data_IF_733755625269
#
_entry.id   IF_733755625269
#
_cell.length_a   1.000
_cell.length_b   1.000
_cell.length_c   1.000
_cell.angle_alpha   90.00
_cell.angle_beta   90.00
_cell.angle_gamma   90.00
#
_symmetry.space_group_name_H-M   'P 1'
#
loop_
_entity.id
_entity.type
_entity.pdbx_description
1 polymer ?
#
# COMPACT_ATOMS: atom_id res chain seq x y z
N UNK A 1 -3.98 42.01 -6.60
CA UNK A 1 -4.00 41.10 -5.59
C UNK A 1 -4.46 39.83 -6.20
N UNK A 2 -3.79 38.69 -6.70
CA UNK A 2 -4.01 37.45 -6.85
C UNK A 2 -4.26 36.63 -6.11
N UNK A 3 -5.29 36.16 -5.15
CA UNK A 3 -5.24 35.53 -4.28
C UNK A 3 -4.96 33.80 -4.71
N UNK A 4 -3.41 33.16 -4.19
CA UNK A 4 -3.43 31.80 -4.45
C UNK A 4 -4.07 31.25 -3.66
N UNK A 5 -5.79 30.72 -4.19
CA UNK A 5 -6.06 29.75 -3.72
C UNK A 5 -5.09 28.34 -2.69
N UNK A 6 -4.83 27.90 -1.71
CA UNK A 6 -4.12 26.88 -1.93
C UNK A 6 -5.36 26.07 -1.75
N UNK A 7 -5.12 25.45 -2.94
CA UNK A 7 -5.95 23.96 -3.22
C UNK A 7 -5.18 23.10 -2.25
N UNK A 8 -6.08 22.61 -1.24
CA UNK A 8 -6.30 21.31 0.11
C UNK A 8 -7.09 20.29 -1.04
N UNK A 9 -7.45 20.26 -1.84
CA UNK A 9 -7.85 19.25 -2.92
C UNK A 9 -6.78 18.27 -2.87
N UNK A 10 -6.98 17.12 -2.75
CA UNK A 10 -6.03 15.85 -2.15
C UNK A 10 -6.04 15.39 -3.61
N UNK A 11 -7.01 15.93 -5.07
CA UNK A 11 -6.94 15.56 -6.43
C UNK A 11 -5.41 16.03 -7.03
N UNK A 12 -5.45 17.28 -6.90
CA UNK A 12 -4.83 18.34 -7.14
C UNK A 12 -3.60 18.21 -6.93
N UNK A 13 -3.13 18.06 -5.12
CA UNK A 13 -1.87 17.66 -4.63
C UNK A 13 -1.36 16.82 -5.44
N UNK A 14 -2.00 15.57 -5.38
CA UNK A 14 -1.30 14.42 -5.96
C UNK A 14 -1.43 14.99 -8.00
N UNK A 15 -1.84 15.16 -8.68
CA UNK A 15 -1.64 15.91 -9.80
C UNK A 15 -0.41 16.63 -9.87
N UNK A 16 0.03 17.22 -8.77
CA UNK A 16 1.34 18.28 -8.77
C UNK A 16 2.17 17.44 -8.11
N UNK A 17 2.29 16.72 -7.29
CA UNK A 17 3.10 15.57 -7.49
C UNK A 17 3.59 14.37 -8.02
N UNK A 18 2.59 14.24 -9.40
CA UNK A 18 3.11 13.42 -9.97
C UNK A 18 3.64 14.05 -11.53
N UNK A 19 3.36 15.96 -11.36
CA UNK A 19 3.64 15.72 -12.99
C UNK A 19 5.12 15.85 -13.42
N UNK A 20 5.92 15.85 -12.40
CA UNK A 20 7.45 15.62 -12.64
C UNK A 20 7.57 14.45 -13.54
N UNK A 21 6.74 13.58 -13.83
CA UNK A 21 6.65 12.74 -14.63
C UNK A 21 5.14 11.66 -14.86
N UNK A 22 4.53 12.65 -15.29
CA UNK A 22 3.13 12.56 -15.80
C UNK A 22 3.40 11.72 -17.58
N UNK A 23 4.32 11.85 -17.67
CA UNK A 23 4.85 11.01 -19.47
C UNK A 23 5.03 9.42 -19.15
N UNK A 24 5.79 9.70 -17.74
CA UNK A 24 6.01 8.05 -17.30
C UNK A 24 4.91 7.12 -17.13
N UNK A 25 3.86 7.96 -15.72
CA UNK A 25 2.91 7.31 -15.67
C UNK A 25 1.82 6.88 -16.25
N UNK A 26 1.83 7.79 -18.14
CA UNK A 26 1.15 6.93 -19.14
C UNK A 26 1.65 5.79 -19.78
N UNK A 27 2.90 5.67 -19.79
CA UNK A 27 3.72 4.52 -20.05
C UNK A 27 3.51 3.96 -19.55
N UNK A 28 3.03 3.50 -18.08
CA UNK A 28 3.08 2.55 -17.14
C UNK A 28 1.49 2.04 -17.76
N UNK A 29 0.53 2.90 -17.85
CA UNK A 29 -0.69 2.47 -18.09
C UNK A 29 -0.72 1.75 -19.35
N UNK A 30 -0.03 1.95 -20.39
CA UNK A 30 0.15 1.17 -22.05
C UNK A 30 0.74 -0.11 -21.40
N UNK A 31 1.76 -0.03 -21.01
CA UNK A 31 2.21 -1.21 -20.96
C UNK A 31 1.58 -2.28 -19.99
N UNK A 32 1.08 -1.86 -19.11
CA UNK A 32 -0.28 -2.77 -18.25
C UNK A 32 -1.27 -2.81 -18.96
N UNK A 33 -1.89 -1.99 -19.97
CA UNK A 33 -2.65 -2.64 -21.27
C UNK A 33 -2.01 -3.69 -22.07
N UNK A 34 -0.99 -3.31 -22.42
CA UNK A 34 -0.48 -4.26 -23.51
C UNK A 34 0.09 -5.90 -22.94
N UNK A 35 -0.03 -6.05 -21.53
CA UNK A 35 0.79 -6.64 -20.92
C UNK A 35 -0.91 -7.70 -20.33
N UNK A 36 -1.67 -7.28 -20.37
CA UNK A 36 -3.09 -8.08 -20.02
C UNK A 36 -3.63 -8.37 -21.49
N UNK A 37 -3.54 -8.56 -22.54
CA UNK A 37 -3.56 -9.33 -23.73
C UNK A 37 -3.53 -11.04 -23.69
N UNK A 38 -4.56 -11.25 -23.54
CA UNK A 38 -4.85 -12.68 -23.98
C UNK A 38 -5.98 -13.14 -24.53
N UNK A 39 -5.81 -14.62 -25.44
CA UNK A 39 -6.63 -15.36 -26.26
C UNK A 39 -7.51 -16.00 -25.46
N UNK A 40 -7.67 -15.54 -24.37
CA UNK A 40 -8.47 -16.25 -23.19
C UNK A 40 -9.91 -15.11 -22.96
N UNK A 41 -10.66 -14.80 -23.51
CA UNK A 41 -11.81 -13.59 -23.59
C UNK A 41 -12.38 -13.56 -22.02
N UNK A 42 -12.42 -14.03 -21.17
CA UNK A 42 -12.57 -14.06 -20.10
C UNK A 42 -11.79 -13.85 -19.08
N UNK A 43 -10.41 -14.13 -19.53
CA UNK A 43 -9.24 -13.54 -18.76
C UNK A 43 -8.91 -11.64 -19.16
N UNK A 44 -8.96 -11.89 -20.18
CA UNK A 44 -8.77 -10.51 -20.59
C UNK A 44 -10.20 -9.64 -19.60
N UNK A 45 -11.20 -9.93 -20.43
CA UNK A 45 -12.21 -9.54 -19.38
C UNK A 45 -12.43 -8.79 -17.73
N UNK A 46 -11.36 -9.93 -16.94
CA UNK A 46 -11.40 -9.79 -15.88
C UNK A 46 -10.83 -8.79 -15.46
N UNK A 47 -9.61 -9.49 -16.43
CA UNK A 47 -8.24 -8.23 -15.89
C UNK A 47 -8.38 -6.76 -16.17
N UNK A 48 -9.10 -6.47 -17.33
CA UNK A 48 -9.58 -4.77 -17.66
C UNK A 48 -10.71 -4.60 -16.95
N UNK A 49 -11.19 -5.13 -16.38
CA UNK A 49 -12.12 -4.66 -15.01
C UNK A 49 -11.28 -4.18 -13.76
N UNK A 50 -10.49 -4.93 -13.33
CA UNK A 50 -9.82 -5.13 -12.29
C UNK A 50 -9.16 -3.74 -12.27
N UNK A 51 -7.67 -3.80 -13.77
CA UNK A 51 -7.23 -2.77 -13.86
C UNK A 51 -8.23 -1.28 -14.16
N UNK A 52 -8.79 -1.14 -14.75
CA UNK A 52 -9.66 -0.12 -14.76
C UNK A 52 -10.60 0.36 -13.36
N UNK A 53 -10.98 -0.22 -12.97
CA UNK A 53 -11.17 0.15 -11.91
C UNK A 53 -10.07 1.29 -10.86
N UNK A 54 -9.24 1.70 -10.98
CA UNK A 54 -8.19 3.16 -11.13
C UNK A 54 -7.63 2.61 -9.34
N UNK A 55 -7.30 3.57 -8.91
CA UNK A 55 -5.91 3.39 -8.33
C UNK A 55 -5.03 4.79 -8.04
N UNK A 56 -4.26 5.06 -6.99
CA UNK A 56 -3.50 5.84 -6.98
C UNK A 56 -1.94 5.77 -7.89
N UNK A 57 -1.91 4.29 -8.27
CA UNK A 57 -0.59 4.28 -8.79
C UNK A 57 0.88 4.74 -8.06
N UNK A 58 0.93 4.26 -6.60
CA UNK A 58 1.82 4.94 -5.61
C UNK A 58 3.12 3.94 -5.66
N UNK A 59 3.01 2.62 -6.31
CA UNK A 59 4.37 1.64 -6.17
C UNK A 59 5.01 1.95 -7.42
N UNK A 60 4.16 2.44 -8.75
CA UNK A 60 4.66 2.47 -9.87
C UNK A 60 5.20 4.28 -9.73
N UNK A 61 4.94 5.14 -9.41
CA UNK A 61 5.10 6.30 -9.33
C UNK A 61 6.59 6.77 -8.45
N UNK A 62 6.36 5.54 -7.15
CA UNK A 62 7.74 5.50 -6.52
C UNK A 62 8.55 5.46 -7.13
N UNK A 63 8.46 4.12 -7.65
CA UNK A 63 9.63 3.38 -8.26
C UNK A 63 10.44 4.55 -9.66
N UNK A 64 9.58 5.40 -10.33
CA UNK A 64 9.72 6.31 -11.45
C UNK A 64 10.42 7.70 -10.30
N UNK A 65 9.76 8.14 -9.40
CA UNK A 65 10.61 9.53 -8.71
C UNK A 65 11.63 8.89 -8.68
N UNK A 66 11.88 7.47 -7.73
CA UNK A 66 13.07 7.15 -7.08
C UNK A 66 14.45 7.15 -8.30
N UNK A 67 13.73 6.58 -9.38
CA UNK A 67 14.94 6.33 -11.01
C UNK A 67 15.43 7.97 -11.56
N UNK A 68 14.53 8.61 -11.35
CA UNK A 68 14.68 9.86 -11.85
C UNK A 68 15.77 10.63 -10.99
N UNK A 69 14.91 10.35 -9.46
CA UNK A 69 16.29 10.91 -8.49
C UNK A 69 17.31 10.43 -8.85
N UNK A 70 17.82 8.95 -9.09
CA UNK A 70 18.78 8.68 -8.72
C UNK A 70 19.85 8.51 -10.31
N UNK A 71 18.84 9.37 -11.30
CA UNK A 71 19.48 10.11 -12.69
C UNK A 71 19.37 9.07 -13.62
N UNK A 72 18.42 8.14 -13.12
CA UNK A 72 18.27 7.39 -13.95
C UNK A 72 17.07 7.77 -15.33
N UNK A 73 17.59 8.32 -17.12
CA UNK A 73 17.10 8.34 -18.17
C UNK A 73 16.54 7.66 -18.97
N UNK A 74 16.39 6.02 -18.50
CA UNK A 74 15.17 5.00 -19.49
C UNK A 74 14.23 4.90 -19.08
N UNK A 75 13.94 4.16 -20.07
CA UNK A 75 12.40 3.68 -19.81
C UNK A 75 12.00 2.81 -19.12
N UNK A 76 12.85 1.71 -18.70
CA UNK A 76 12.85 0.54 -18.16
C UNK A 76 11.74 0.35 -16.58
N UNK A 77 12.34 1.42 -16.28
CA UNK A 77 11.56 2.02 -14.71
C UNK A 77 9.73 2.02 -15.29
N UNK A 78 9.47 2.65 -16.12
CA UNK A 78 8.21 2.92 -16.80
C UNK A 78 7.37 1.22 -16.88
N UNK A 79 8.43 0.25 -17.32
CA UNK A 79 8.23 -1.00 -17.43
C UNK A 79 8.22 -1.79 -16.07
N UNK A 80 9.04 -1.65 -15.42
CA UNK A 80 9.30 -2.12 -13.96
C UNK A 80 7.66 -1.28 -12.98
N UNK A 81 7.69 -0.35 -13.41
CA UNK A 81 6.57 0.49 -12.47
C UNK A 81 4.89 -0.35 -12.85
N UNK A 82 4.96 -0.66 -14.43
CA UNK A 82 4.07 -1.74 -14.87
C UNK A 82 4.09 -3.01 -13.78
N UNK A 83 5.22 -3.87 -14.16
CA UNK A 83 5.47 -5.15 -13.63
C UNK A 83 4.85 -5.08 -11.89
N UNK A 84 5.34 -4.22 -11.20
CA UNK A 84 5.15 -3.87 -9.95
C UNK A 84 3.45 -3.98 -9.72
N UNK A 85 2.88 -3.05 -10.21
CA UNK A 85 1.38 -3.20 -10.01
C UNK A 85 0.67 -3.85 -10.95
N UNK A 86 1.16 -4.89 -11.58
CA UNK A 86 0.26 -6.06 -12.16
C UNK A 86 0.66 -7.33 -10.77
N UNK A 87 1.86 -7.27 -9.97
CA UNK A 87 1.56 -8.21 -8.91
C UNK A 87 0.89 -7.87 -8.01
N UNK A 88 1.14 -6.53 -7.37
CA UNK A 88 0.12 -5.89 -6.36
C UNK A 88 -1.11 -5.83 -6.49
N UNK A 89 -1.67 -5.89 -8.11
CA UNK A 89 -3.26 -5.98 -8.18
C UNK A 89 -3.66 -7.69 -8.23
N UNK A 90 -2.55 -8.58 -8.16
CA UNK A 90 -2.81 -10.37 -8.31
C UNK A 90 -2.80 -10.41 -6.98
N UNK A 91 -2.33 -9.59 -6.03
CA UNK A 91 -2.12 -9.86 -4.94
C UNK A 91 -3.80 -9.36 -3.43
N UNK A 92 -4.15 -8.11 -4.77
CA UNK A 92 -5.56 -7.54 -4.20
C UNK A 92 -6.54 -8.72 -4.32
N UNK A 93 -6.31 -9.36 -5.73
CA UNK A 93 -7.60 -10.04 -5.92
C UNK A 93 -7.11 -11.55 -5.10
N UNK A 94 -6.04 -11.85 -4.62
CA UNK A 94 -6.19 -13.15 -3.71
C UNK A 94 -6.91 -12.85 -2.34
N UNK A 95 -6.13 -11.64 -1.67
CA UNK A 95 -6.86 -11.06 -0.48
C UNK A 95 -8.09 -10.75 -0.70
N UNK A 96 -9.31 -10.24 -2.08
CA UNK A 96 -10.49 -9.97 -2.14
C UNK A 96 -11.44 -11.98 -1.81
N UNK A 97 -10.66 -12.38 -2.06
CA UNK A 97 -11.19 -14.01 -2.12
C UNK A 97 -10.79 -14.47 -0.09
N UNK A 98 -9.39 -13.96 0.13
CA UNK A 98 -9.01 -14.74 1.40
C UNK A 98 -10.11 -14.05 2.70
N UNK A 99 -10.27 -12.08 2.71
CA UNK A 99 -10.87 -11.68 3.41
C UNK A 99 -12.41 -11.63 3.09
N UNK A 100 -13.17 -12.67 2.28
CA UNK A 100 -14.45 -12.53 1.62
C UNK A 100 -15.27 -11.36 1.29
N UNK A 101 -14.10 -10.42 0.70
CA UNK A 101 -14.76 -8.80 0.00
C UNK A 101 -15.17 -8.64 -0.91
N UNK A 102 -16.74 -7.96 -0.27
CA UNK A 102 -17.60 -8.10 -1.67
C UNK A 102 -17.62 -6.77 -2.38
N UNK A 103 -17.12 -5.67 -1.73
CA UNK A 103 -16.54 -4.19 -2.33
C UNK A 103 -15.01 -3.97 -2.42
N UNK A 104 -14.44 -2.99 -3.58
CA UNK A 104 -13.32 -2.71 -3.55
C UNK A 104 -13.35 -1.68 -4.25
N UNK A 105 -13.02 -0.29 -3.31
CA UNK A 105 -13.06 1.21 -4.30
C UNK A 105 -14.38 1.54 -4.77
N UNK A 106 -15.46 1.41 -4.11
CA UNK A 106 -17.09 1.44 -4.49
C UNK A 106 -17.45 0.31 -5.66
N UNK A 107 -16.64 -0.52 -6.28
CA UNK A 107 -17.19 -1.49 -7.04
C UNK A 107 -17.30 -3.06 -6.95
N UNK A 108 -17.46 -3.76 -7.16
CA UNK A 108 -18.20 -5.38 -6.71
C UNK A 108 -16.93 -6.06 -6.95
N UNK A 109 -16.02 -6.76 -5.86
CA UNK A 109 -14.82 -7.25 -6.05
C UNK A 109 -14.94 -8.63 -7.12
N UNK A 110 -13.94 -8.80 -8.22
CA UNK A 110 -14.00 -9.82 -8.76
C UNK A 110 -14.06 -11.03 -8.30
N UNK A 111 -14.54 -11.60 -7.08
CA UNK A 111 -14.93 -12.93 -6.59
C UNK A 111 -16.46 -12.63 -6.36
N UNK A 112 -16.93 -11.39 -6.26
CA UNK A 112 -18.37 -11.45 -5.96
C UNK A 112 -18.73 -10.73 -7.23
N UNK A 113 -18.26 -10.84 -8.40
CA UNK A 113 -18.80 -10.69 -9.71
C UNK A 113 -18.83 -11.53 -10.41
N UNK A 114 -17.68 -12.71 -10.45
CA UNK A 114 -17.25 -14.14 -10.76
C UNK A 114 -16.81 -15.24 -10.50
N UNK A 115 -16.75 -15.23 -8.78
CA UNK A 115 -17.10 -16.07 -8.13
C UNK A 115 -15.55 -16.46 -7.95
N UNK A 116 -15.05 -16.55 -6.79
CA UNK A 116 -14.35 -17.28 -5.89
C UNK A 116 -12.41 -18.09 -7.14
N UNK A 117 -13.20 -18.77 -7.77
CA UNK A 117 -12.22 -19.65 -8.46
C UNK A 117 -11.87 -19.06 -10.16
N UNK A 118 -12.51 -17.74 -10.85
CA UNK A 118 -11.90 -16.87 -11.26
C UNK A 118 -11.20 -15.86 -10.93
N UNK A 119 -11.53 -15.49 -9.61
CA UNK A 119 -10.53 -14.60 -9.02
C UNK A 119 -9.14 -15.21 -8.82
N UNK A 120 -9.28 -16.26 -8.32
CA UNK A 120 -8.22 -16.89 -7.62
C UNK A 120 -7.09 -16.99 -9.64
N UNK A 121 -7.58 -17.76 -10.38
CA UNK A 121 -7.05 -17.63 -11.74
C UNK A 121 -6.63 -16.59 -12.33
N UNK A 122 -7.59 -15.73 -12.28
CA UNK A 122 -6.83 -14.22 -12.97
C UNK A 122 -5.71 -13.60 -12.07
N UNK A 123 -5.48 -13.78 -10.49
CA UNK A 123 -4.78 -13.41 -10.16
C UNK A 123 -3.40 -13.70 -10.38
N UNK A 124 -3.33 -15.27 -10.41
CA UNK A 124 -2.41 -15.76 -10.69
C UNK A 124 -1.94 -15.59 -11.92
N UNK A 125 -2.70 -15.19 -13.18
CA UNK A 125 -2.21 -15.15 -14.75
C UNK A 125 -1.66 -13.36 -14.48
N UNK A 126 -2.35 -12.40 -13.14
CA UNK A 126 -0.85 -11.17 -13.05
C UNK A 126 0.06 -11.79 -12.48
N UNK A 127 0.01 -12.53 -11.54
CA UNK A 127 1.46 -12.69 -11.06
C UNK A 127 2.28 -13.36 -11.96
N UNK A 128 1.71 -14.51 -12.49
CA UNK A 128 2.83 -14.66 -13.25
C UNK A 128 3.38 -14.00 -14.45
N UNK A 129 2.52 -12.95 -15.06
CA UNK A 129 2.77 -12.20 -16.19
C UNK A 129 3.75 -11.46 -15.27
N UNK A 130 3.75 -10.85 -14.23
CA UNK A 130 4.47 -10.11 -13.80
C UNK A 130 6.15 -10.75 -13.96
N UNK A 131 6.14 -11.64 -13.20
CA UNK A 131 7.42 -12.91 -13.37
C UNK A 131 8.13 -12.55 -14.57
N UNK A 132 7.20 -13.27 -15.69
CA UNK A 132 6.99 -12.95 -17.07
C UNK A 132 7.94 -11.63 -17.71
N UNK A 133 7.37 -10.73 -17.11
CA UNK A 133 7.88 -9.14 -17.49
C UNK A 133 9.30 -9.09 -16.55
N UNK A 134 9.54 -9.24 -15.28
CA UNK A 134 10.73 -9.05 -14.15
C UNK A 134 11.74 -10.10 -15.27
N UNK A 135 11.78 -11.32 -15.89
CA UNK A 135 12.52 -12.06 -16.91
C UNK A 135 12.66 -10.76 -17.97
N UNK A 136 11.77 -10.75 -18.40
CA UNK A 136 11.98 -9.82 -19.60
C UNK A 136 13.04 -8.45 -19.44
N UNK A 137 12.89 -7.84 -18.55
CA UNK A 137 13.86 -6.91 -17.75
C UNK A 137 15.37 -7.36 -17.63
N UNK A 138 15.63 -8.88 -17.37
CA UNK A 138 17.08 -9.05 -17.68
C UNK A 138 17.60 -8.56 -16.86
N UNK A 139 17.42 -8.44 -15.98
CA UNK A 139 18.31 -7.55 -14.66
C UNK A 139 18.15 -8.46 -13.36
N UNK A 140 19.03 -9.31 -12.96
CA UNK A 140 19.40 -10.01 -11.98
C UNK A 140 19.15 -9.68 -10.14
N UNK A 141 19.47 -7.99 -10.30
CA UNK A 141 18.96 -7.19 -8.71
C UNK A 141 17.63 -7.28 -8.97
N UNK A 142 17.09 -6.94 -9.99
CA UNK A 142 15.64 -6.24 -10.03
C UNK A 142 14.95 -7.71 -10.20
N UNK A 143 15.09 -8.48 -10.83
CA UNK A 143 14.40 -10.19 -10.11
C UNK A 143 14.43 -10.71 -8.77
N UNK A 144 15.68 -10.41 -8.12
CA UNK A 144 16.19 -10.91 -6.49
C UNK A 144 15.03 -10.15 -5.83
N UNK A 145 14.68 -8.53 -6.33
CA UNK A 145 14.17 -7.54 -5.22
C UNK A 145 12.48 -8.21 -5.14
N UNK A 146 12.37 -8.23 -6.44
CA UNK A 146 10.77 -8.51 -6.36
C UNK A 146 10.29 -10.04 -6.42
N UNK A 147 11.18 -10.74 -6.39
CA UNK A 147 11.03 -12.14 -5.85
C UNK A 147 10.94 -12.79 -4.38
N UNK A 148 11.92 -11.51 -3.58
CA UNK A 148 11.93 -11.67 -2.34
C UNK A 148 10.93 -11.21 -1.81
N UNK A 149 10.70 -9.58 -1.94
CA UNK A 149 9.23 -9.25 -2.22
C UNK A 149 7.81 -10.22 -2.39
N UNK A 150 7.88 -10.32 -3.26
CA UNK A 150 6.74 -11.43 -3.40
C UNK A 150 6.56 -12.78 -2.48
N UNK A 151 7.77 -13.47 -1.79
CA UNK A 151 7.50 -14.22 -1.03
C UNK A 151 7.60 -13.70 0.25
N UNK A 152 8.08 -12.35 1.09
CA UNK A 152 7.73 -11.99 2.72
C UNK A 152 6.12 -11.78 2.62
N UNK A 153 5.65 -11.19 1.27
CA UNK A 153 4.13 -10.79 1.00
C UNK A 153 3.56 -11.83 1.30
N UNK A 154 3.64 -12.62 0.61
CA UNK A 154 2.99 -14.40 1.12
C UNK A 154 3.19 -14.55 2.48
N UNK A 155 4.24 -14.33 2.79
CA UNK A 155 4.84 -14.84 4.45
C UNK A 155 3.87 -14.08 5.42
N UNK A 156 3.55 -12.89 4.97
CA UNK A 156 2.95 -11.72 5.62
C UNK A 156 1.45 -12.28 5.94
N UNK A 157 0.68 -12.63 4.90
CA UNK A 157 -0.44 -12.89 4.57
C UNK A 157 -1.08 -14.29 6.01
N UNK A 158 -0.06 -14.93 5.48
CA UNK A 158 -0.03 -16.07 6.98
C UNK A 158 0.12 -15.83 8.29
N UNK A 159 1.58 -14.84 8.24
CA UNK A 159 1.35 -14.32 9.57
C UNK A 159 -0.08 -13.35 9.97
N UNK A 160 -0.60 -12.64 9.49
CA UNK A 160 -1.84 -11.74 9.48
C UNK A 160 -2.88 -12.59 9.32
N UNK A 161 -3.18 -13.82 9.25
CA UNK A 161 -4.24 -14.72 9.57
C UNK A 161 -3.68 -15.52 10.77
N UNK A 162 -2.55 -15.90 10.89
CA UNK A 162 -2.21 -16.78 11.79
C UNK A 162 -2.57 -15.70 13.54
N UNK A 163 -2.42 -14.15 13.13
CA UNK A 163 -2.99 -13.16 14.07
C UNK A 163 -4.19 -12.99 14.16
N UNK A 164 -5.13 -12.85 12.90
CA UNK A 164 -6.64 -12.98 13.22
C UNK A 164 -7.25 -13.72 14.45
N UNK A 165 -8.07 -12.90 15.28
CA UNK A 165 -8.98 -12.74 16.53
C UNK A 165 -7.81 -13.46 17.59
N UNK A 166 -6.41 -12.78 17.39
CA UNK A 166 -5.13 -12.91 19.05
C UNK A 166 -5.30 -11.59 19.58
N UNK A 167 -6.32 -11.07 20.10
CA UNK A 167 -6.47 -10.01 20.85
C UNK A 167 -5.21 -9.47 21.81
N UNK A 168 -3.70 -10.19 21.93
CA UNK A 168 -2.44 -10.71 23.23
C UNK A 168 -1.69 -9.44 21.13
N UNK A 169 -1.88 -9.51 20.08
CA UNK A 169 -1.23 -9.16 19.21
C UNK A 169 -0.38 -7.51 20.12
N UNK A 170 0.75 -7.38 19.65
CA UNK A 170 1.65 -6.37 20.52
C UNK A 170 2.27 -5.69 19.26
N UNK A 171 2.55 -4.10 19.28
CA UNK A 171 2.80 -2.97 18.11
C UNK A 171 4.33 -4.02 17.31
N UNK A 172 5.06 -4.40 17.96
CA UNK A 172 6.67 -5.16 17.50
C UNK A 172 5.38 -6.53 16.47
N UNK A 173 4.41 -7.38 16.58
CA UNK A 173 3.61 -8.43 15.62
C UNK A 173 3.03 -7.69 14.66
N UNK A 174 2.43 -6.45 15.30
CA UNK A 174 1.55 -5.32 14.11
C UNK A 174 2.93 -4.92 12.92
N UNK A 175 3.84 -4.20 13.04
CA UNK A 175 4.79 -4.00 12.17
C UNK A 175 5.32 -5.16 11.58
N UNK A 176 5.87 -6.30 12.22
CA UNK A 176 6.11 -7.27 11.56
C UNK A 176 4.89 -7.73 10.46
N UNK A 177 3.45 -7.78 10.49
CA UNK A 177 2.65 -7.75 9.55
C UNK A 177 3.07 -6.96 8.40
N UNK A 178 2.95 -5.37 8.65
CA UNK A 178 2.21 -4.39 7.77
C UNK A 178 3.71 -4.01 7.04
N UNK A 179 5.06 -4.54 7.79
CA UNK A 179 6.30 -4.18 6.96
C UNK A 179 6.14 -5.48 5.48
N UNK A 180 5.84 -6.99 6.22
CA UNK A 180 5.78 -8.13 4.71
C UNK A 180 4.86 -7.87 4.01
N UNK A 181 3.13 -7.38 4.32
CA UNK A 181 1.97 -7.55 3.96
C UNK A 181 2.17 -5.52 2.72
N UNK A 182 2.81 -5.09 3.01
CA UNK A 182 2.36 -3.52 2.79
C UNK A 182 4.09 -2.88 2.48
N UNK A 183 4.79 -2.68 3.22
CA UNK A 183 5.84 -1.65 3.03
C UNK A 183 6.71 -2.53 2.19
N UNK A 184 7.05 -4.01 1.88
CA UNK A 184 7.88 -4.58 1.62
C UNK A 184 7.75 -4.73 -0.08
N UNK A 185 6.90 -4.30 -0.92
CA UNK A 185 6.34 -3.86 -2.23
C UNK A 185 7.04 -2.50 -2.23
N UNK A 186 6.94 -1.35 -1.54
CA UNK A 186 7.18 -0.01 -2.06
C UNK A 186 8.92 -0.31 -1.62
N UNK A 187 9.20 -0.88 -0.45
CA UNK A 187 10.85 -1.15 -0.51
C UNK A 187 11.49 -2.04 -1.68
N UNK A 188 10.67 -3.13 -2.43
CA UNK A 188 11.11 -3.75 -3.72
C UNK A 188 11.27 -2.50 -4.86
N UNK A 189 10.03 -1.84 -4.86
CA UNK A 189 10.06 -0.99 -6.28
C UNK A 189 11.20 0.41 -6.27
N UNK A 190 11.82 0.55 -4.72
CA UNK A 190 12.72 1.69 -4.52
C UNK A 190 13.90 0.43 -4.83
N UNK A 191 14.74 -0.91 -4.67
CA UNK A 191 15.49 -1.49 -4.72
C UNK A 191 15.30 -1.85 -6.24
N UNK A 192 14.60 -2.00 -7.07
CA UNK A 192 14.39 -2.39 -8.42
C UNK A 192 15.33 -0.93 -9.34
N UNK A 193 14.12 0.45 -8.74
CA UNK A 193 14.82 1.69 -9.19
C UNK A 193 16.47 1.99 -9.02
N UNK A 194 17.10 1.62 -8.11
CA UNK A 194 18.06 1.43 -7.47
C UNK A 194 19.71 0.57 -8.35
N UNK A 195 18.99 -0.14 -8.99
CA UNK A 195 19.17 -1.77 -9.26
C UNK A 195 19.58 -1.00 -10.85
N UNK A 196 18.61 -0.20 -11.61
CA UNK A 196 18.34 -0.11 -12.98
C UNK A 196 19.19 1.35 -13.13
N UNK A 197 19.31 2.20 -12.08
CA UNK A 197 20.20 3.38 -11.63
C UNK A 197 21.86 3.18 -11.66
N UNK A 198 21.95 1.90 -11.36
CA UNK A 198 23.40 1.63 -10.97
C UNK A 198 24.18 2.25 -9.67
N UNK A 199 22.86 3.09 -9.07
CA UNK A 199 23.56 3.78 -8.03
C UNK A 199 25.08 3.22 -6.66
N UNK A 200 24.88 3.86 -6.32
CA UNK A 200 26.07 3.38 -4.76
C UNK A 200 24.93 2.33 -4.10
N UNK A 201 25.20 1.80 -3.08
CA UNK A 201 25.11 0.88 -2.08
C UNK A 201 24.45 2.08 -0.74
N UNK A 202 25.08 2.97 -0.72
CA UNK A 202 24.68 3.76 0.46
C UNK A 202 23.25 4.56 -0.18
N UNK A 203 23.02 4.53 -1.21
CA UNK A 203 21.62 5.52 -2.25
C UNK A 203 21.06 4.83 -2.37
N UNK A 204 21.36 3.03 -2.44
CA UNK A 204 20.27 2.02 -2.69
C UNK A 204 19.58 1.81 -1.37
N UNK A 205 20.52 2.00 -0.03
CA UNK A 205 19.69 1.48 1.62
C UNK A 205 19.27 3.10 1.53
N UNK A 206 19.04 4.14 0.95
CA UNK A 206 18.72 5.29 1.60
C UNK A 206 16.91 5.07 0.95
N UNK A 207 17.27 4.91 0.03
CA UNK A 207 15.54 4.58 -0.89
C UNK A 207 15.09 3.38 -0.44
N UNK A 208 15.59 2.31 0.13
CA UNK A 208 15.05 1.37 0.25
C UNK A 208 14.42 2.01 2.02
N UNK A 209 15.09 2.16 2.81
CA UNK A 209 14.93 3.01 3.90
C UNK A 209 13.75 3.99 3.84
N UNK A 210 13.46 5.04 3.03
CA UNK A 210 12.45 6.00 2.91
C UNK A 210 11.35 4.95 2.30
N UNK A 211 11.55 4.15 1.72
CA UNK A 211 10.45 3.48 0.70
C UNK A 211 9.28 2.21 1.98
N UNK A 212 10.20 2.12 3.20
CA UNK A 212 10.20 0.70 3.91
C UNK A 212 9.06 1.89 4.83
N UNK A 213 9.90 3.34 5.22
CA UNK A 213 9.30 4.39 6.20
C UNK A 213 7.78 4.40 5.57
N UNK A 214 7.81 5.12 4.54
CA UNK A 214 6.56 5.04 3.69
C UNK A 214 5.65 4.54 3.76
N UNK A 215 5.86 3.10 3.41
CA UNK A 215 4.52 1.96 3.06
C UNK A 215 4.12 1.75 4.85
N UNK A 216 4.98 2.02 5.65
CA UNK A 216 4.59 1.82 7.21
C UNK A 216 3.82 2.95 7.33
N UNK A 217 4.22 4.32 6.88
CA UNK A 217 3.00 5.46 7.72
C UNK A 217 1.82 4.81 6.78
N UNK A 218 1.78 4.75 5.05
CA UNK A 218 0.86 4.52 4.51
C UNK A 218 -0.33 3.44 5.33
N UNK A 219 0.02 2.39 6.02
CA UNK A 219 -0.53 1.71 6.78
C UNK A 219 -1.10 2.33 8.05
N UNK A 220 -0.33 2.80 8.53
CA UNK A 220 -0.59 3.32 9.87
C UNK A 220 -1.79 4.06 9.65
N UNK A 221 -1.87 5.33 8.50
CA UNK A 221 -2.67 6.06 8.35
C UNK A 221 -4.09 5.40 7.55
N UNK A 222 -3.76 4.38 6.89
CA UNK A 222 -5.35 3.61 6.70
C UNK A 222 -5.88 2.94 7.60
N UNK A 223 -5.51 2.49 8.97
CA UNK A 223 -6.13 1.99 10.10
C UNK A 223 -6.78 2.89 10.81
N UNK A 224 -5.97 4.38 10.69
CA UNK A 224 -6.61 5.40 11.23
C UNK A 224 -7.86 5.72 10.62
N UNK A 225 -7.94 5.47 9.31
CA UNK A 225 -9.47 6.44 8.62
C UNK A 225 -10.28 4.78 8.91
N UNK A 226 -10.00 3.98 8.90
CA UNK A 226 -11.13 2.81 9.33
C UNK A 226 -11.88 3.27 10.81
N UNK A 227 -11.28 4.43 11.24
CA UNK A 227 -12.51 4.38 12.91
C UNK A 227 -12.80 5.82 12.33
N UNK A 228 -11.95 6.78 11.52
CA UNK A 228 -12.04 8.25 11.60
C UNK A 228 -12.91 8.56 10.37
N UNK A 229 -12.84 7.52 9.23
CA UNK A 229 -12.85 7.91 8.01
C UNK A 229 -15.02 7.83 7.60
N UNK A 230 -14.91 8.67 6.89
CA UNK A 230 -16.91 8.89 6.39
C UNK A 230 -16.74 7.55 5.33
N UNK A 231 -18.03 6.77 5.56
CA UNK A 231 -17.94 5.67 5.11
C UNK A 231 -18.10 5.34 3.59
N UNK A 232 -18.39 6.42 3.03
CA UNK A 232 -18.71 7.39 1.36
C UNK A 232 -17.18 7.48 0.88
N UNK A 233 -16.55 7.57 1.50
CA UNK A 233 -15.43 8.27 0.57
C UNK A 233 -14.53 6.72 0.70
N UNK A 234 -14.03 5.59 1.57
CA UNK A 234 -13.64 4.74 2.27
C UNK A 234 -13.95 3.44 1.03
N UNK A 235 -15.38 3.77 0.85
CA UNK A 235 -15.97 2.91 0.05
C UNK A 235 -15.90 1.07 0.90
N UNK A 236 -16.32 1.04 1.83
CA UNK A 236 -15.79 -0.08 3.24
C UNK A 236 -16.73 0.55 4.40
N UNK A 237 -17.10 -0.39 5.36
CA UNK A 237 -18.12 -0.15 6.36
C UNK A 237 -16.90 0.23 7.30
N UNK A 238 -16.77 1.12 8.46
CA UNK A 238 -16.13 1.57 9.51
C UNK A 238 -15.91 0.03 10.44
N UNK A 239 -14.57 0.28 10.74
CA UNK A 239 -14.07 -1.00 11.59
C UNK A 239 -14.29 -2.58 10.98
N UNK A 240 -13.75 -2.53 9.59
CA UNK A 240 -13.24 -3.87 8.84
C UNK A 240 -12.77 -4.55 9.44
N UNK A 241 -11.31 -3.73 10.16
CA UNK A 241 -10.13 -4.61 10.18
C UNK A 241 -10.55 -5.27 11.74
N UNK A 242 -11.73 -4.79 12.44
CA UNK A 242 -12.53 -5.34 14.07
C UNK A 242 -13.18 -6.44 13.71
N UNK A 243 -14.29 -6.23 12.50
CA UNK A 243 -14.98 -7.58 11.95
C UNK A 243 -14.12 -8.91 11.59
N UNK A 244 -13.22 -8.43 10.82
CA UNK A 244 -12.16 -9.62 10.57
C UNK A 244 -11.17 -10.15 11.77
N UNK A 245 -10.97 -9.36 12.94
CA UNK A 245 -10.70 -10.14 13.98
C UNK A 245 -8.78 -9.43 14.08
N UNK A 246 -8.74 -8.50 13.08
CA UNK A 246 -7.49 -7.84 13.26
C UNK A 246 -6.73 -6.64 14.41
N UNK A 247 -5.63 -7.14 14.88
CA UNK A 247 -5.81 -5.81 15.90
C UNK A 247 -4.68 -4.87 15.33
N UNK A 248 -5.24 -4.13 14.83
CA UNK A 248 -4.23 -2.84 14.04
C UNK A 248 -4.11 -1.56 15.53
N UNK A 249 -2.86 -1.06 15.08
CA UNK A 249 -2.50 -0.10 15.79
C UNK A 249 -3.33 0.72 16.58
N UNK A 250 -4.33 1.22 16.12
CA UNK A 250 -5.47 1.69 16.81
C UNK A 250 -6.28 1.38 18.18
N UNK A 251 -6.92 -0.48 18.14
CA UNK A 251 -6.78 -1.00 18.66
C UNK A 251 -6.16 -1.56 20.09
N UNK A 252 -4.75 -2.08 19.44
CA UNK A 252 -3.67 -2.17 20.11
C UNK A 252 -3.08 -0.79 21.48
N UNK A 253 -3.14 0.33 20.67
CA UNK A 253 -2.77 1.53 22.02
C UNK A 253 -4.21 1.67 22.67
N UNK A 254 -5.69 1.46 21.70
CA UNK A 254 -6.77 1.72 22.86
C UNK A 254 -6.94 0.75 24.05
N UNK A 255 -6.78 -0.72 23.76
CA UNK A 255 -6.20 -1.48 24.90
C UNK A 255 -5.27 -0.94 25.65
N UNK A 256 -4.27 -1.23 25.61
CA UNK A 256 -3.43 -0.22 26.62
C UNK A 256 -3.71 1.26 27.11
N UNK A 257 -4.57 1.96 26.73
CA UNK A 257 -4.94 3.38 27.18
C UNK A 257 -6.56 3.16 27.87
N UNK A 258 -7.30 2.30 27.63
CA UNK A 258 -8.27 2.58 28.34
C UNK A 258 -8.58 1.52 29.61
N UNK A 259 -10.06 1.86 30.36
CA UNK A 259 -9.93 0.61 31.95
C UNK A 259 -10.08 -0.80 31.43
N UNK A 260 -10.11 -1.74 32.04
CA UNK A 260 -9.98 -3.06 32.46
C UNK A 260 -11.12 -3.32 31.79
N UNK A 261 -12.44 -2.57 31.48
CA UNK A 261 -13.63 -2.91 31.03
C UNK A 261 -13.35 -2.97 29.92
N UNK A 262 -12.95 -1.55 28.99
CA UNK A 262 -12.76 -1.44 28.05
C UNK A 262 -11.83 -2.60 26.97
N UNK A 263 -11.03 -2.59 27.63
CA UNK A 263 -9.76 -4.25 27.18
C UNK A 263 -10.21 -5.12 27.43
N UNK A 264 -11.27 -6.13 28.47
CA UNK A 264 -12.06 -6.77 28.17
C UNK A 264 -12.93 -6.91 27.02
N UNK A 265 -13.73 -5.86 26.78
CA UNK A 265 -14.60 -5.44 25.65
C UNK A 265 -14.16 -5.79 24.10
N UNK A 266 -12.65 -4.97 24.07
CA UNK A 266 -11.95 -5.02 22.82
C UNK A 266 -11.51 -6.49 22.80
N UNK A 267 -11.17 -6.83 24.02
CA UNK A 267 -10.39 -8.35 23.87
C UNK A 267 -11.49 -9.71 23.34
N UNK A 268 -12.82 -9.16 23.93
CA UNK A 268 -13.76 -10.02 23.59
C UNK A 268 -14.15 -10.23 21.56
N UNK A 269 -14.88 -8.92 21.35
CA UNK A 269 -15.06 -8.55 20.33
C UNK A 269 -13.96 -8.96 18.91
N UNK A 270 -12.35 -9.03 19.66
CA UNK A 270 -11.42 -9.47 18.34
C UNK A 270 -11.49 -10.69 18.57
N UNK A 271 -11.54 -11.95 19.45
CA UNK A 271 -11.85 -13.01 19.34
C UNK A 271 -12.99 -13.71 18.67
N UNK A 272 -13.99 -12.67 18.53
CA UNK A 272 -15.44 -12.84 18.09
C UNK A 272 -15.65 -12.53 16.87
N UNK A 273 -14.50 -11.77 16.45
CA UNK A 273 -14.69 -11.13 14.96
C UNK A 273 -16.07 -10.11 14.79
N UNK A 274 -17.02 -10.22 16.12
CA UNK A 274 -18.09 -9.86 16.26
C UNK A 274 -18.38 -9.01 17.80
N UNK A 275 -19.01 -7.97 17.57
CA UNK A 275 -19.03 -6.84 19.14
C UNK A 275 -20.08 -6.12 18.94
N UNK A 276 -20.25 -4.65 19.90
CA UNK A 276 -20.08 -3.40 20.00
C UNK A 276 -19.52 -2.67 19.43
N UNK A 277 -19.08 -2.55 17.82
CA UNK A 277 -18.27 -1.79 17.30
C UNK A 277 -18.93 -0.01 17.65
N UNK A 278 -19.74 0.23 17.58
CA UNK A 278 -20.07 1.62 18.21
C UNK A 278 -19.28 2.41 19.32
N UNK A 279 -19.65 1.25 20.22
CA UNK A 279 -19.03 1.19 21.86
C UNK A 279 -17.38 1.51 21.27
N UNK A 280 -16.79 0.54 20.62
CA UNK A 280 -15.28 0.17 21.03
C UNK A 280 -15.17 1.69 19.43
N UNK A 281 -15.45 1.61 18.82
CA UNK A 281 -14.85 3.28 17.84
C UNK A 281 -15.14 4.15 18.79
N UNK A 282 -15.71 4.60 19.50
CA UNK A 282 -16.00 5.54 20.39
C UNK A 282 -15.21 5.49 21.65
N UNK A 283 -14.69 4.41 22.37
CA UNK A 283 -12.93 4.22 22.77
C UNK A 283 -11.81 4.65 21.99
N UNK A 284 -11.86 4.31 20.68
CA UNK A 284 -10.70 4.63 20.01
C UNK A 284 -10.46 6.00 19.98
N UNK A 285 -11.79 6.75 19.48
CA UNK A 285 -11.60 7.67 19.48
C UNK A 285 -11.48 8.96 20.72
N UNK A 286 -12.22 8.49 22.03
CA UNK A 286 -12.04 8.94 23.00
C UNK A 286 -10.45 9.12 23.87
N UNK A 287 -9.99 7.59 23.60
CA UNK A 287 -8.89 7.73 24.79
C UNK A 287 -7.26 7.90 24.09
N UNK A 288 -6.95 9.06 23.24
CA UNK A 288 -6.24 9.17 22.76
C UNK A 288 -5.33 8.64 21.88
N UNK A 289 -5.74 7.04 21.60
CA UNK A 289 -5.08 6.13 20.96
C UNK A 289 -4.83 6.46 19.45
N UNK A 290 -5.89 7.10 19.03
CA UNK A 290 -5.54 8.04 17.68
C UNK A 290 -4.00 9.08 17.45
N UNK A 291 -4.21 9.93 18.43
CA UNK A 291 -2.87 10.60 18.28
C UNK A 291 -2.10 9.74 18.50
N UNK A 292 -1.67 9.20 19.09
CA UNK A 292 -0.45 8.13 19.65
C UNK A 292 -0.06 7.40 17.86
N UNK A 293 -1.36 7.01 17.80
CA UNK A 293 -1.00 6.31 15.72
C UNK A 293 -0.61 7.21 15.22
N UNK A 294 -1.01 8.90 15.29
CA UNK A 294 -0.52 9.63 14.55
C UNK A 294 1.13 10.27 14.88
N UNK A 295 1.17 10.14 15.75
CA UNK A 295 2.72 10.24 16.10
C UNK A 295 3.50 9.31 15.50
N UNK A 296 3.38 7.72 16.12
CA UNK A 296 4.02 6.97 15.45
C UNK A 296 3.89 6.81 13.65
N UNK A 297 3.05 7.27 13.10
CA UNK A 297 3.33 7.16 11.50
C UNK A 297 4.35 8.52 10.85
N UNK A 298 4.02 9.84 12.04
CA UNK A 298 4.84 11.09 12.03
C UNK A 298 6.65 10.38 12.22
N UNK A 299 6.55 9.54 13.15
CA UNK A 299 8.52 9.02 13.75
C UNK A 299 8.81 8.14 11.72
N UNK A 300 7.99 7.58 11.53
CA UNK A 300 8.00 6.64 10.46
C UNK A 300 8.60 7.76 9.22
N UNK A 301 7.63 9.24 8.83
CA UNK A 301 8.39 9.86 7.82
C UNK A 301 9.42 10.88 8.19
N UNK A 302 9.50 10.78 9.42
CA UNK A 302 10.80 11.36 9.92
C UNK A 302 12.23 10.73 9.26
N UNK A 303 11.81 9.20 10.22
CA UNK A 303 12.92 8.22 9.01
C UNK A 303 12.70 8.38 7.27
N UNK A 304 11.68 8.73 6.78
CA UNK A 304 11.96 8.83 5.27
C UNK A 304 12.31 9.76 5.42
N UNK A 305 12.30 11.17 5.98
CA UNK A 305 12.48 12.37 5.11
C UNK A 305 14.54 12.02 5.58
N UNK A 306 14.69 11.91 6.23
CA UNK A 306 16.21 11.50 6.96
C UNK A 306 16.90 10.59 6.01
N UNK A 307 16.20 9.66 5.41
CA UNK A 307 16.86 8.73 4.27
C UNK A 307 17.14 9.71 3.06
N UNK A 308 16.41 10.20 2.93
CA UNK A 308 16.16 11.41 1.72
C UNK A 308 17.40 12.23 1.28
N UNK A 309 18.03 12.58 2.38
CA UNK A 309 18.98 13.45 2.67
C UNK A 309 20.42 12.94 1.78
N UNK A 310 20.04 11.68 1.76
CA UNK A 310 21.44 11.08 0.93
C UNK A 310 21.35 11.07 -0.51
N UNK A 311 20.53 11.66 -1.07
CA UNK A 311 20.02 11.71 -2.56
C UNK A 311 20.09 13.40 -3.05
N UNK A 312 20.79 13.68 -4.44
CA UNK A 312 20.74 14.49 -4.69
C UNK A 312 19.10 15.36 -4.63
N UNK A 313 19.46 16.72 -4.28
CA UNK A 313 18.61 17.63 -4.51
C UNK A 313 18.09 17.80 -6.05
N UNK A 314 16.45 17.49 -6.18
CA UNK A 314 16.03 17.77 -7.77
C UNK A 314 14.74 17.66 -7.00
N UNK A 315 13.96 18.05 -8.19
CA UNK A 315 12.34 18.05 -9.00
C UNK A 315 11.81 17.08 -8.27
N UNK A 316 12.65 15.71 -8.36
CA UNK A 316 11.87 14.15 -8.24
C UNK A 316 12.23 13.89 -6.12
N UNK A 317 13.21 14.81 -6.08
CA UNK A 317 13.49 14.45 -4.64
C UNK A 317 12.60 14.62 -4.00
N UNK A 318 12.03 16.54 -4.41
CA UNK A 318 11.18 17.17 -3.72
C UNK A 318 9.37 16.55 -3.44
N UNK A 319 9.33 15.89 -4.56
CA UNK A 319 8.19 15.15 -5.02
C UNK A 319 7.91 13.72 -3.84
N UNK A 320 9.41 13.04 -3.93
CA UNK A 320 9.60 11.85 -2.88
C UNK A 320 9.00 12.78 -1.24
N UNK A 321 9.71 14.02 -1.13
CA UNK A 321 9.56 14.28 0.13
C UNK A 321 7.98 14.89 0.11
N UNK A 322 7.39 15.30 -0.89
CA UNK A 322 5.89 15.83 -1.01
C UNK A 322 5.26 14.44 -1.30
N UNK A 323 5.72 13.22 -1.43
CA UNK A 323 4.82 12.36 -1.21
C UNK A 323 4.68 11.32 0.44
N UNK A 324 5.84 11.88 1.17
CA UNK A 324 6.17 11.44 2.88
C UNK A 324 4.18 12.39 3.20
N UNK A 325 4.36 13.48 3.34
CA UNK A 325 3.55 14.66 3.54
C UNK A 325 2.20 14.40 3.24
N UNK A 326 1.78 13.66 1.57
CA UNK A 326 0.53 13.20 1.50
C UNK A 326 -0.26 12.00 2.53
N UNK A 327 0.83 11.28 2.53
CA UNK A 327 0.45 9.97 2.82
C UNK A 327 -0.06 10.16 4.29
N UNK A 328 0.29 11.12 5.24
CA UNK A 328 -0.54 10.97 6.32
C UNK A 328 -1.41 12.64 6.47
N UNK A 329 -1.65 13.76 5.03
CA UNK A 329 -2.88 14.50 5.36
C UNK A 329 -3.96 13.94 4.92
N UNK A 330 -4.20 12.95 4.06
CA UNK A 330 -4.90 12.01 3.83
C UNK A 330 -6.60 12.06 4.40
N UNK A 331 -6.11 12.21 5.28
CA UNK A 331 -6.98 12.63 6.93
C UNK A 331 -7.59 13.38 7.64
N UNK A 332 -7.21 14.88 6.82
CA UNK A 332 -7.98 16.02 7.10
C UNK A 332 -8.20 16.80 6.42
#
# INVERSE_FOLDING_TARGET
>A
MTQTASSTDPKVLVQRLLAPIADDMKAVDDYIRAELASDVSRMHEISEYITSAGGKRMRPALLILISRALGYKGDLCCYLGATIELLHTATLMHDDVVDESNLRRGRPTANARWGNGAAVLVGDFLYTRSFQMMVRAGNLRVMQALADAANRLSEGEVVQMVNAHDPSVDETRYFRVIERKTACLFEAGARMAAAIAECSKEQEEAVAQYALALGNAFQIADDILDYTGVAADIGKNLGADLREGKMTLPLIYTRELTTPEGRALIDEAVRKGDGPFDKITKLVVDCGALDRCSLRAEAELERGRQALTKLPPSIFTESLLELLSFTVRRDR
#
